data_IF_994280143757
#
_entry.id   IF_994280143757
#
_cell.length_a   1.000
_cell.length_b   1.000
_cell.length_c   1.000
_cell.angle_alpha   90.00
_cell.angle_beta   90.00
_cell.angle_gamma   90.00
#
_symmetry.space_group_name_H-M   'P 1'
#
loop_
_entity.id
_entity.type
_entity.pdbx_description
1 polymer ?
#
# COMPACT_ATOMS: atom_id res chain seq x y z
N UNK A 1 -12.26 8.80 22.92
CA UNK A 1 -10.67 9.27 21.53
C UNK A 1 -11.46 8.63 20.46
N UNK A 2 -10.82 9.28 19.49
CA UNK A 2 -11.15 8.19 17.89
C UNK A 2 -9.87 8.27 17.63
N UNK A 3 -9.16 6.94 17.04
CA UNK A 3 -8.21 6.39 15.96
C UNK A 3 -8.24 6.42 14.61
N UNK A 4 -7.26 6.65 13.40
CA UNK A 4 -7.09 6.04 12.36
C UNK A 4 -5.89 5.79 12.04
N UNK A 5 -5.58 4.84 11.65
CA UNK A 5 -4.55 3.63 11.23
C UNK A 5 -4.76 3.78 9.57
N UNK A 6 -3.40 4.36 8.85
CA UNK A 6 -3.41 4.12 7.84
C UNK A 6 -2.25 3.40 6.96
N UNK A 7 -2.07 2.67 5.92
CA UNK A 7 -1.83 1.62 5.81
C UNK A 7 -1.74 1.31 4.37
N UNK A 8 -1.00 0.97 3.65
CA UNK A 8 -1.18 -0.20 2.31
C UNK A 8 -1.77 -0.75 2.11
N UNK A 9 -1.57 -1.87 3.03
CA UNK A 9 -2.18 -3.42 3.23
C UNK A 9 -3.15 -3.33 5.09
N UNK A 10 -4.17 -4.53 4.67
CA UNK A 10 -4.45 -4.40 5.88
C UNK A 10 -4.13 -5.71 6.49
N UNK A 11 -3.51 -6.92 5.60
CA UNK A 11 -2.52 -8.15 6.30
C UNK A 11 -1.31 -8.12 5.74
N UNK A 12 -1.15 -7.55 4.33
CA UNK A 12 -0.06 -7.90 4.19
C UNK A 12 1.22 -7.16 4.61
N UNK A 13 2.43 -7.93 4.98
CA UNK A 13 3.84 -6.89 5.33
C UNK A 13 4.01 -6.65 6.70
N UNK A 14 4.84 -6.59 7.31
CA UNK A 14 4.89 -6.72 9.10
C UNK A 14 4.69 -5.70 9.89
N UNK A 15 4.12 -4.17 9.11
CA UNK A 15 3.55 -3.37 9.66
C UNK A 15 2.39 -3.52 9.94
N UNK A 16 1.47 -3.67 8.96
CA UNK A 16 0.10 -4.24 8.63
C UNK A 16 -0.14 -4.99 9.68
N UNK A 17 0.63 -6.16 9.75
CA UNK A 17 -0.06 -7.43 10.59
C UNK A 17 0.06 -6.67 12.47
N UNK A 18 1.16 -5.79 12.59
CA UNK A 18 0.80 -4.86 13.52
C UNK A 18 0.18 -4.30 13.82
N UNK A 19 -0.58 -3.14 12.81
CA UNK A 19 -1.30 -1.97 13.30
C UNK A 19 -2.58 -2.78 13.47
N UNK A 20 -2.74 -4.10 12.49
CA UNK A 20 -4.12 -4.73 13.18
C UNK A 20 -4.21 -5.37 13.95
N UNK A 21 -2.96 -6.10 14.98
CA UNK A 21 -3.09 -6.87 15.85
C UNK A 21 -3.23 -5.64 16.86
N UNK A 22 -2.92 -4.65 16.64
CA UNK A 22 -2.83 -3.32 17.63
C UNK A 22 -4.72 -3.02 17.87
N UNK A 23 -4.92 -2.65 16.79
CA UNK A 23 -6.34 -2.06 16.14
C UNK A 23 -6.98 -2.97 16.88
N UNK A 24 -7.33 -4.30 16.46
CA UNK A 24 -8.18 -5.27 17.37
C UNK A 24 -7.94 -5.42 19.15
N UNK A 25 -6.71 -4.63 19.45
CA UNK A 25 -6.87 -4.71 20.60
C UNK A 25 -7.19 -3.84 21.64
N UNK A 26 -6.99 -2.75 20.79
CA UNK A 26 -7.69 -1.12 21.20
C UNK A 26 -9.24 -1.42 21.11
N UNK A 27 -9.56 -2.12 20.09
CA UNK A 27 -11.25 -1.80 19.73
C UNK A 27 -11.92 -2.67 21.02
N UNK A 28 -11.24 -4.06 21.80
CA UNK A 28 -11.24 -4.70 22.76
C UNK A 28 -11.84 -3.70 23.84
N UNK A 29 -10.44 -2.68 24.25
CA UNK A 29 -10.88 -1.73 25.45
C UNK A 29 -12.00 -0.33 24.90
N UNK A 30 -12.85 -0.86 24.06
CA UNK A 30 -13.37 -0.11 23.60
C UNK A 30 -13.19 1.55 22.79
N UNK A 31 -12.36 1.89 22.70
CA UNK A 31 -12.02 2.75 21.48
C UNK A 31 -12.00 2.71 20.12
N UNK A 32 -12.39 3.61 19.86
CA UNK A 32 -12.75 3.73 18.66
C UNK A 32 -11.90 3.94 17.53
N UNK A 33 -11.34 2.88 16.81
CA UNK A 33 -10.19 2.63 15.71
C UNK A 33 -10.78 2.07 14.66
N UNK A 34 -10.39 3.00 13.47
CA UNK A 34 -10.32 2.44 12.11
C UNK A 34 -9.24 2.61 11.16
N UNK A 35 -9.43 1.70 10.49
CA UNK A 35 -7.95 1.48 9.41
C UNK A 35 -8.45 2.10 7.80
N UNK A 36 -7.61 2.48 7.33
CA UNK A 36 -7.83 3.19 5.70
C UNK A 36 -6.48 2.39 4.96
N UNK A 37 -6.75 1.48 4.57
CA UNK A 37 -5.91 0.69 3.46
C UNK A 37 -6.31 1.25 2.10
N UNK A 38 -5.03 0.99 1.47
CA UNK A 38 -5.18 0.66 -0.81
C UNK A 38 -6.11 -0.86 -0.99
N UNK A 39 -5.37 -1.48 -0.45
CA UNK A 39 -5.38 -2.85 -0.21
C UNK A 39 -6.47 -3.68 0.86
N UNK A 40 -7.26 -3.72 0.76
CA UNK A 40 -8.72 -4.48 1.62
C UNK A 40 -8.76 -5.63 1.15
N UNK A 41 -8.45 -6.84 2.15
CA UNK A 41 -8.90 -8.28 2.02
C UNK A 41 -10.15 -8.76 2.35
N UNK A 42 -10.41 -7.77 3.81
CA UNK A 42 -11.54 -8.62 4.70
C UNK A 42 -12.94 -7.67 4.45
N UNK A 43 -14.16 -8.34 5.22
CA UNK A 43 -14.90 -7.25 4.56
C UNK A 43 -15.40 -6.70 6.45
N UNK A 44 -14.17 -6.30 7.31
CA UNK A 44 -14.75 -5.48 8.23
C UNK A 44 -14.81 -4.10 7.99
N UNK A 45 -15.88 -3.74 8.92
CA UNK A 45 -16.77 -2.51 8.84
C UNK A 45 -15.70 -1.32 8.85
N UNK A 46 -14.75 -1.90 9.79
CA UNK A 46 -13.93 -0.49 10.16
C UNK A 46 -12.64 -0.64 9.05
N UNK A 47 -12.54 -1.33 8.58
CA UNK A 47 -11.34 -1.07 7.65
C UNK A 47 -12.14 -0.33 6.38
N UNK A 48 -11.61 0.49 6.48
CA UNK A 48 -12.01 1.50 4.41
C UNK A 48 -10.90 1.30 3.62
N UNK A 49 -11.22 1.18 2.45
CA UNK A 49 -10.58 0.97 1.34
C UNK A 49 -10.64 2.32 0.34
N UNK A 50 -9.87 2.83 -0.09
CA UNK A 50 -9.08 3.91 -0.47
C UNK A 50 -9.18 3.46 -2.15
N UNK A 51 -10.20 3.94 -2.89
CA UNK A 51 -10.69 4.03 -4.38
C UNK A 51 -9.13 4.13 -4.53
N UNK A 52 -9.19 3.21 -5.12
CA UNK A 52 -7.88 3.55 -6.00
C UNK A 52 -8.38 2.49 -7.73
N UNK A 53 -7.37 3.08 -8.40
CA UNK A 53 -7.39 2.31 -10.05
C UNK A 53 -6.27 1.71 -10.08
N UNK A 54 -6.57 0.29 -9.71
CA UNK A 54 -5.25 -0.83 -9.62
C UNK A 54 -4.37 -1.02 -10.56
N UNK A 55 -5.57 -1.01 -11.74
CA UNK A 55 -4.78 -1.14 -12.77
C UNK A 55 -4.06 -0.06 -13.17
N UNK A 56 -4.88 1.38 -13.15
CA UNK A 56 -3.81 2.64 -13.79
C UNK A 56 -2.44 2.81 -13.12
N UNK A 57 -2.62 2.54 -12.12
CA UNK A 57 -1.01 2.41 -10.88
C UNK A 57 -0.04 1.05 -11.39
N UNK A 58 -0.41 0.33 -12.24
CA UNK A 58 0.27 -1.08 -12.06
C UNK A 58 0.85 -0.40 -13.82
N UNK A 59 -0.16 0.34 -14.34
CA UNK A 59 0.20 0.61 -16.12
C UNK A 59 1.16 1.67 -15.54
N UNK A 60 1.34 3.45 -14.49
CA UNK A 60 2.45 3.70 -14.53
C UNK A 60 3.39 3.22 -13.44
N UNK A 61 3.71 1.98 -13.04
CA UNK A 61 4.60 1.36 -11.96
C UNK A 61 5.45 0.55 -13.29
N UNK A 62 4.65 -0.13 -14.31
CA UNK A 62 5.42 -0.42 -15.28
C UNK A 62 5.96 0.53 -16.77
N UNK A 63 5.14 1.63 -16.78
CA UNK A 63 5.63 2.29 -17.57
C UNK A 63 7.31 3.28 -16.91
N UNK A 64 7.51 3.70 -15.76
CA UNK A 64 8.34 3.61 -14.71
C UNK A 64 9.80 2.82 -15.26
N UNK A 65 8.83 1.18 -15.24
CA UNK A 65 10.41 0.16 -14.95
C UNK A 65 10.80 0.23 -17.00
N UNK A 66 9.60 0.19 -17.41
CA UNK A 66 10.21 0.26 -19.38
C UNK A 66 11.15 1.57 -19.46
N UNK A 67 11.16 2.90 -18.46
CA UNK A 67 11.52 4.13 -18.43
C UNK A 67 13.11 4.13 -18.36
N UNK A 68 13.25 3.24 -16.85
CA UNK A 68 14.56 3.17 -16.83
C UNK A 68 15.20 1.67 -17.46
N UNK A 69 14.75 0.84 -17.60
CA UNK A 69 15.03 -0.11 -18.85
C UNK A 69 15.32 0.38 -20.07
N UNK A 70 15.27 1.16 -21.08
CA UNK A 70 15.79 2.15 -21.56
C UNK A 70 16.55 3.12 -21.42
N UNK A 71 16.77 3.57 -20.38
CA UNK A 71 18.13 4.27 -20.22
C UNK A 71 18.88 3.56 -19.69
N UNK A 72 18.72 2.44 -19.15
CA UNK A 72 19.93 1.37 -18.67
C UNK A 72 20.40 0.54 -20.17
N UNK A 73 20.20 1.31 -21.47
CA UNK A 73 20.34 0.37 -22.86
C UNK A 73 19.88 -1.08 -23.11
N UNK A 74 18.51 -1.26 -22.48
CA UNK A 74 17.74 -2.67 -22.72
C UNK A 74 18.64 -3.48 -21.48
N UNK A 75 19.37 -2.96 -20.37
CA UNK A 75 20.20 -3.98 -19.49
C UNK A 75 18.97 -3.62 -17.68
N UNK A 76 18.69 -4.78 -17.80
CA UNK A 76 18.03 -5.65 -16.47
C UNK A 76 18.65 -5.13 -15.18
N UNK A 77 20.06 -5.03 -15.33
CA UNK A 77 20.75 -4.42 -14.22
C UNK A 77 19.95 -3.40 -12.96
N UNK A 78 20.18 -3.90 -12.08
CA UNK A 78 19.89 -2.44 -11.47
C UNK A 78 17.98 -2.00 -11.99
N UNK A 79 17.54 -2.43 -12.35
CA UNK A 79 16.02 -2.00 -12.70
C UNK A 79 15.05 -1.72 -11.16
N UNK A 80 15.14 -2.30 -10.41
CA UNK A 80 14.41 -2.63 -9.38
C UNK A 80 15.45 -1.75 -8.49
N UNK A 81 16.43 -1.35 -8.06
CA UNK A 81 17.54 -0.51 -7.71
C UNK A 81 16.97 0.80 -7.37
N UNK A 82 16.14 1.73 -8.35
CA UNK A 82 16.32 2.73 -8.09
C UNK A 82 14.55 3.07 -8.69
N UNK A 83 13.78 3.80 -7.90
CA UNK A 83 12.76 4.21 -8.08
C UNK A 83 12.46 6.37 -8.67
N UNK A 84 11.99 6.35 -10.16
CA UNK A 84 12.22 7.88 -10.33
C UNK A 84 10.87 8.18 -9.36
N UNK A 85 10.15 7.60 -8.62
CA UNK A 85 9.08 8.42 -8.20
C UNK A 85 8.20 9.27 -8.75
N UNK A 86 7.97 9.42 -10.21
CA UNK A 86 7.71 10.19 -11.02
C UNK A 86 5.98 10.06 -10.97
N UNK A 87 5.54 9.13 -10.46
CA UNK A 87 4.18 9.15 -10.52
C UNK A 87 3.19 8.77 -9.23
N UNK A 88 4.15 8.82 -7.73
CA UNK A 88 3.96 8.65 -6.58
C UNK A 88 3.09 7.24 -6.83
N UNK A 89 3.30 6.00 -7.30
CA UNK A 89 2.81 4.75 -7.14
C UNK A 89 3.91 3.66 -7.02
N UNK A 90 4.11 2.80 -6.07
CA UNK A 90 4.73 2.04 -5.32
C UNK A 90 3.87 0.28 -5.82
N UNK A 91 4.54 -0.99 -5.75
CA UNK A 91 4.04 -1.93 -5.85
C UNK A 91 3.48 -2.68 -4.86
#
# INVERSE_FOLDING_TARGET
MRVLFLNTSETKGGAAIAAKRLMDTLRKDGIDVSMIVRDKATDDPAIIKIGSSGLLNKVRFLGERLGIFIYNGFNRKNLFAVSQANTGVTD
#
